data_IF_474955390175
#
_entry.id   IF_474955390175
#
_cell.length_a   1.000
_cell.length_b   1.000
_cell.length_c   1.000
_cell.angle_alpha   90.00
_cell.angle_beta   90.00
_cell.angle_gamma   90.00
#
_symmetry.space_group_name_H-M   'P 1'
#
loop_
_entity.id
_entity.type
_entity.pdbx_description
1 polymer ?
#
# COMPACT_ATOMS: atom_id res chain seq x y z
N UNK A 1 6.05 -7.99 19.26
CA UNK A 1 7.71 -6.52 19.21
C UNK A 1 8.30 -7.30 18.33
N UNK A 2 9.00 -8.22 18.95
CA UNK A 2 10.41 -8.85 18.34
C UNK A 2 10.18 -9.26 16.96
N UNK A 3 9.10 -9.87 16.60
CA UNK A 3 9.27 -10.06 15.05
C UNK A 3 8.88 -8.83 14.34
N UNK A 4 8.53 -8.05 14.45
CA UNK A 4 8.48 -6.54 13.74
C UNK A 4 9.79 -6.17 13.46
N UNK A 5 10.68 -5.93 14.40
CA UNK A 5 12.16 -5.63 14.89
C UNK A 5 12.94 -6.35 14.04
N UNK A 6 12.77 -7.37 13.82
CA UNK A 6 13.48 -8.79 12.78
C UNK A 6 13.21 -8.33 11.43
N UNK A 7 12.00 -8.14 11.38
CA UNK A 7 11.53 -7.84 10.22
C UNK A 7 11.52 -6.53 9.56
N UNK A 8 12.12 -5.35 10.22
CA UNK A 8 12.21 -4.18 9.94
C UNK A 8 13.89 -4.25 9.77
N UNK A 9 14.49 -4.97 10.37
CA UNK A 9 16.26 -5.14 10.44
C UNK A 9 16.10 -5.89 9.09
N UNK A 10 15.65 -6.94 8.58
CA UNK A 10 15.90 -7.46 7.31
C UNK A 10 15.31 -6.70 6.10
N UNK A 11 14.35 -5.91 6.07
CA UNK A 11 14.10 -4.71 5.27
C UNK A 11 15.71 -3.52 5.05
N UNK A 12 16.21 -3.81 5.94
CA UNK A 12 17.47 -2.68 6.13
C UNK A 12 18.50 -3.21 5.38
N UNK A 13 19.06 -4.47 5.47
CA UNK A 13 19.42 -5.80 4.82
C UNK A 13 19.15 -6.23 3.65
N UNK A 14 18.33 -6.13 3.29
CA UNK A 14 17.75 -7.07 2.29
C UNK A 14 16.22 -5.63 1.58
N UNK A 15 17.28 -4.50 0.85
CA UNK A 15 16.37 -3.53 0.17
C UNK A 15 15.33 -4.53 -0.84
N UNK A 16 14.00 -3.76 -0.77
CA UNK A 16 13.41 -4.50 -2.07
C UNK A 16 13.76 -3.74 -3.24
N UNK A 17 13.82 -4.16 -3.56
CA UNK A 17 13.99 -3.52 -5.65
C UNK A 17 12.40 -3.15 -5.65
N UNK A 18 12.45 -1.68 -6.47
CA UNK A 18 11.46 -1.28 -7.12
C UNK A 18 10.84 -2.75 -8.41
N UNK A 19 9.25 -2.63 -8.40
CA UNK A 19 8.80 -3.11 -8.99
C UNK A 19 8.21 -2.09 -10.48
N UNK A 20 8.57 -2.39 -11.65
CA UNK A 20 7.73 -1.79 -12.74
C UNK A 20 6.24 -2.14 -12.96
N UNK A 21 5.49 -1.42 -12.75
CA UNK A 21 3.51 -1.69 -12.14
C UNK A 21 3.08 -0.67 -13.18
N UNK A 22 1.65 -1.15 -13.79
CA UNK A 22 1.29 -0.23 -13.97
C UNK A 22 -0.17 -0.05 -13.46
N UNK A 23 -0.88 0.99 -12.74
CA UNK A 23 -2.02 1.16 -11.93
C UNK A 23 -3.24 1.73 -13.14
N UNK A 24 -3.97 1.19 -12.49
CA UNK A 24 -5.31 1.47 -13.58
C UNK A 24 -6.88 1.69 -12.62
N UNK A 25 -7.25 2.62 -13.10
CA UNK A 25 -8.61 3.03 -12.25
C UNK A 25 -9.82 3.44 -13.03
N UNK A 26 -10.56 3.56 -12.76
CA UNK A 26 -12.05 4.12 -13.26
C UNK A 26 -11.66 5.41 -14.11
N UNK A 27 -10.30 6.41 -13.66
CA UNK A 27 -10.07 7.62 -14.13
C UNK A 27 -9.23 8.33 -14.63
N UNK A 28 -8.01 6.89 -14.27
CA UNK A 28 -6.79 7.18 -14.65
C UNK A 28 -5.94 5.77 -15.05
N UNK A 29 -4.67 6.04 -15.68
CA UNK A 29 -3.60 5.11 -15.78
C UNK A 29 -2.30 5.38 -16.50
N UNK A 30 -1.39 5.05 -15.52
CA UNK A 30 0.04 5.51 -15.71
C UNK A 30 0.67 3.92 -14.90
N UNK A 31 2.01 3.98 -15.43
CA UNK A 31 3.75 3.49 -14.98
C UNK A 31 4.19 3.99 -13.98
N UNK A 32 4.39 3.13 -13.08
CA UNK A 32 5.56 4.21 -12.07
C UNK A 32 6.20 2.51 -11.68
N UNK A 33 7.33 3.17 -11.15
CA UNK A 33 9.26 2.21 -10.35
C UNK A 33 8.30 2.34 -8.86
N UNK A 34 7.65 1.10 -8.51
CA UNK A 34 7.56 1.21 -6.76
C UNK A 34 7.50 0.20 -5.70
N UNK A 35 8.10 0.51 -4.41
CA UNK A 35 8.99 -0.16 -3.43
C UNK A 35 7.96 -0.87 -2.40
N UNK A 36 6.45 0.27 -2.70
CA UNK A 36 5.54 0.36 -2.09
C UNK A 36 4.36 0.60 -2.59
N UNK A 37 3.39 -0.11 -2.13
CA UNK A 37 1.86 0.11 -2.76
C UNK A 37 0.53 -0.49 -1.70
N UNK A 38 0.13 0.23 -1.17
CA UNK A 38 -1.36 -0.12 -0.31
C UNK A 38 -2.29 0.10 -0.90
N UNK A 39 -3.42 -0.81 -1.09
CA UNK A 39 -4.55 -0.48 -1.03
C UNK A 39 -5.43 -0.28 0.38
N UNK A 40 -6.00 0.87 0.87
CA UNK A 40 -6.57 0.68 1.92
C UNK A 40 -7.75 1.03 2.02
N UNK A 41 -8.80 0.35 2.71
CA UNK A 41 -10.17 0.78 3.40
C UNK A 41 -10.24 1.68 4.19
N UNK A 42 -9.17 1.06 5.40
CA UNK A 42 -9.36 1.48 6.85
C UNK A 42 -7.71 2.37 6.72
N UNK A 43 -7.55 3.04 8.04
CA UNK A 43 -6.24 3.87 7.81
C UNK A 43 -4.88 3.43 8.43
N UNK A 44 -5.09 2.31 8.76
CA UNK A 44 -4.48 1.25 10.12
C UNK A 44 -4.06 0.27 9.26
N UNK A 45 -2.61 -0.61 9.21
CA UNK A 45 -2.67 -1.76 8.53
C UNK A 45 -1.81 -2.43 10.52
N UNK A 46 -2.73 -3.37 11.15
CA UNK A 46 -2.37 -3.83 12.47
C UNK A 46 -2.48 -2.39 13.55
N UNK A 47 -2.13 -2.75 14.74
CA UNK A 47 -2.08 -1.68 15.41
C UNK A 47 -1.08 -0.36 15.36
N UNK A 48 0.20 -0.55 14.73
CA UNK A 48 1.30 0.58 14.38
C UNK A 48 0.93 1.15 13.35
N UNK A 49 0.92 0.56 11.88
CA UNK A 49 1.30 1.11 11.18
C UNK A 49 -0.23 2.14 10.14
N UNK A 50 -0.24 3.21 9.92
CA UNK A 50 -1.02 3.99 9.51
C UNK A 50 -0.79 3.89 7.66
N UNK A 51 -1.25 3.29 7.20
CA UNK A 51 -0.99 2.92 5.73
C UNK A 51 -1.76 4.16 5.17
N UNK A 52 -2.92 4.23 5.09
CA UNK A 52 -3.78 4.99 4.65
C UNK A 52 -4.47 6.74 5.41
N UNK A 53 -3.25 7.60 5.51
CA UNK A 53 -3.74 8.43 6.78
C UNK A 53 -5.20 9.16 6.16
N UNK A 54 -6.01 9.52 5.32
CA UNK A 54 -7.08 10.01 4.83
C UNK A 54 -8.35 8.94 4.58
N UNK A 55 -7.97 7.61 4.39
CA UNK A 55 -8.62 6.46 4.21
C UNK A 55 -9.87 6.38 5.38
N UNK A 56 -11.15 6.42 5.00
CA UNK A 56 -12.47 6.80 5.39
C UNK A 56 -13.48 4.97 5.21
N UNK A 57 -14.05 4.16 6.15
CA UNK A 57 -14.35 3.19 6.13
C UNK A 57 -15.81 3.50 5.34
N UNK A 58 -16.58 4.49 5.01
CA UNK A 58 -17.55 4.52 4.74
C UNK A 58 -17.79 5.67 3.39
N UNK A 59 -16.80 5.93 2.98
CA UNK A 59 -16.92 7.02 1.68
C UNK A 59 -16.83 6.47 0.14
N UNK A 60 -17.08 4.72 0.52
CA UNK A 60 -16.84 3.82 -1.07
C UNK A 60 -15.28 3.79 -1.94
N UNK A 61 -14.62 4.60 -1.53
CA UNK A 61 -13.34 4.53 -2.13
C UNK A 61 -12.15 3.85 -1.58
N UNK A 62 -11.23 3.22 -2.19
CA UNK A 62 -9.97 3.05 -1.65
C UNK A 62 -8.79 4.08 -1.67
N UNK A 63 -8.01 4.47 -0.48
CA UNK A 63 -7.11 4.89 -0.82
C UNK A 63 -5.80 3.93 -1.36
N UNK A 64 -5.54 4.78 -2.64
CA UNK A 64 -4.21 3.60 -2.91
C UNK A 64 -2.54 4.77 -2.77
N UNK A 65 -2.09 4.23 -1.83
CA UNK A 65 -1.22 4.60 -1.21
C UNK A 65 0.07 4.29 -2.05
N UNK A 66 1.10 5.20 -2.37
CA UNK A 66 2.01 4.23 -3.14
C UNK A 66 3.60 5.25 -3.25
N UNK A 67 4.84 4.80 -3.07
CA UNK A 67 6.08 5.04 -3.39
C UNK A 67 6.02 5.98 -4.94
N UNK A 68 5.91 6.97 -5.51
CA UNK A 68 5.79 7.70 -6.09
C UNK A 68 7.72 7.55 -7.37
N UNK A 69 8.48 6.96 -6.59
CA UNK A 69 9.82 7.27 -6.65
C UNK A 69 10.28 6.37 -6.24
N UNK A 70 11.01 5.75 -6.55
CA UNK A 70 12.41 4.92 -6.13
C UNK A 70 12.86 5.40 -4.73
N UNK A 71 13.20 4.60 -3.62
CA UNK A 71 13.56 5.24 -2.74
C UNK A 71 14.76 4.74 -2.09
N UNK A 72 15.98 5.55 -2.36
CA UNK A 72 17.13 4.44 -1.85
C UNK A 72 17.64 4.15 -0.45
N UNK A 73 18.46 2.88 -0.79
CA UNK A 73 18.21 1.89 0.59
C UNK A 73 18.32 2.52 1.98
N UNK A 74 19.63 3.56 1.42
CA UNK A 74 19.82 4.69 2.99
C UNK A 74 18.80 5.50 3.76
N UNK A 75 17.71 5.80 2.99
CA UNK A 75 16.30 6.36 3.47
C UNK A 75 15.51 5.84 3.49
N UNK A 76 15.26 3.96 3.27
CA UNK A 76 14.20 3.20 3.50
C UNK A 76 14.08 4.03 5.44
N UNK A 77 14.55 3.55 6.16
CA UNK A 77 14.26 4.16 7.16
C UNK A 77 13.79 5.16 7.84
N UNK A 78 13.78 6.79 7.21
CA UNK A 78 13.62 7.90 7.03
C UNK A 78 11.94 7.63 7.16
N UNK A 79 11.34 7.17 6.10
CA UNK A 79 10.07 7.20 5.08
C UNK A 79 9.64 5.62 5.76
N UNK A 80 10.18 4.80 6.26
CA UNK A 80 9.34 4.01 7.13
C UNK A 80 9.03 4.34 8.99
N UNK A 81 9.49 5.08 9.33
CA UNK A 81 9.36 5.86 10.71
C UNK A 81 7.85 6.92 10.51
N UNK A 82 7.52 7.29 8.70
CA UNK A 82 6.33 8.10 8.35
C UNK A 82 5.38 7.36 8.50
N UNK A 83 5.24 5.79 8.37
CA UNK A 83 4.25 5.24 8.62
C UNK A 83 3.71 5.24 9.83
N UNK A 84 4.66 5.26 11.19
CA UNK A 84 3.71 5.57 11.81
C UNK A 84 2.96 6.32 13.00
N UNK A 85 3.39 7.85 12.01
CA UNK A 85 2.74 9.03 12.13
C UNK A 85 1.44 8.76 11.41
N UNK A 86 1.41 8.51 10.01
CA UNK A 86 0.65 8.62 8.85
C UNK A 86 0.92 9.60 8.19
N UNK A 87 2.61 10.19 8.20
CA UNK A 87 3.12 11.12 7.59
C UNK A 87 3.86 11.66 6.33
N UNK A 88 3.53 9.77 6.03
CA UNK A 88 4.31 9.97 4.35
C UNK A 88 3.74 10.68 2.80
N UNK A 89 2.62 10.35 3.20
CA UNK A 89 2.04 12.04 2.23
C UNK A 89 2.37 13.25 1.91
N UNK A 90 2.81 13.56 3.34
CA UNK A 90 4.06 14.93 3.83
C UNK A 90 4.89 14.92 2.82
N UNK A 91 5.31 14.45 1.77
CA UNK A 91 6.82 13.98 1.07
C UNK A 91 6.45 13.66 -0.04
N UNK A 92 6.99 14.27 -1.19
CA UNK A 92 7.73 14.29 -2.58
C UNK A 92 7.19 13.07 -3.38
N UNK A 93 7.73 11.62 -2.35
CA UNK A 93 7.95 10.77 -2.45
C UNK A 93 6.74 9.51 -2.36
N UNK A 94 5.86 10.13 -1.88
CA UNK A 94 4.51 9.25 -1.65
C UNK A 94 3.24 9.95 -2.52
N UNK A 95 2.70 9.16 -3.02
CA UNK A 95 1.44 9.71 -3.69
C UNK A 95 0.17 8.85 -3.41
N UNK A 96 -1.10 9.62 -3.68
CA UNK A 96 -2.50 9.23 -3.34
C UNK A 96 -3.63 9.76 -4.38
N UNK A 97 -4.09 8.31 -4.70
CA UNK A 97 -5.30 8.50 -5.33
C UNK A 97 -6.16 7.88 -5.04
N UNK A 98 -7.70 8.03 -6.03
CA UNK A 98 -9.14 7.19 -4.81
C UNK A 98 -9.31 6.60 -5.94
N UNK A 99 -10.03 5.69 -5.64
CA UNK A 99 -10.70 5.00 -6.07
C UNK A 99 -11.82 3.25 -5.85
N UNK A 100 -13.03 2.88 -6.43
CA UNK A 100 -13.33 2.04 -6.28
C UNK A 100 -12.48 0.61 -6.99
N UNK A 101 -11.99 0.69 -8.04
CA UNK A 101 -11.56 -0.21 -8.35
C UNK A 101 -10.03 0.15 -9.19
N UNK A 102 -8.64 -0.55 -8.61
CA UNK A 102 -7.76 -0.80 -9.04
C UNK A 102 -7.54 -1.67 -9.52
N UNK A 103 -7.02 -1.96 -10.54
CA UNK A 103 -5.92 -2.91 -11.39
C UNK A 103 -4.27 -2.57 -11.38
N UNK A 104 -3.44 -3.28 -11.08
CA UNK A 104 -2.38 -3.38 -10.80
C UNK A 104 -2.01 -4.62 -11.71
N UNK A 105 -0.86 -4.50 -12.50
CA UNK A 105 0.26 -5.25 -13.48
C UNK A 105 1.53 -5.23 -13.72
N UNK A 106 1.84 -5.71 -14.21
CA UNK A 106 3.33 -6.15 -14.61
C UNK A 106 3.75 -7.17 -15.61
N UNK A 107 4.32 -6.50 -16.48
CA UNK A 107 4.78 -7.45 -17.76
C UNK A 107 6.06 -8.26 -17.36
N UNK A 108 7.12 -7.26 -16.22
CA UNK A 108 8.03 -7.84 -16.45
C UNK A 108 8.06 -8.58 -14.89
N UNK A 109 7.83 -8.03 -13.64
CA UNK A 109 7.53 -8.85 -12.71
C UNK A 109 6.81 -9.78 -12.13
N UNK A 110 7.28 -10.31 -11.31
CA UNK A 110 5.81 -11.06 -10.58
C UNK A 110 5.12 -10.42 -9.43
N UNK A 111 3.84 -10.22 -9.15
CA UNK A 111 3.59 -9.46 -8.09
C UNK A 111 3.29 -10.35 -7.29
N UNK A 112 3.65 -9.94 -5.64
CA UNK A 112 3.41 -10.27 -4.48
C UNK A 112 2.30 -9.64 -3.68
N UNK A 113 1.17 -10.14 -3.22
CA UNK A 113 0.60 -9.34 -3.02
C UNK A 113 -0.08 -10.16 -1.31
N UNK A 114 -0.08 -9.36 -0.09
CA UNK A 114 -0.84 -9.11 1.35
C UNK A 114 -1.94 -8.70 1.68
N UNK A 115 -2.48 -9.52 1.89
CA UNK A 115 -4.55 -9.00 2.59
C UNK A 115 -4.41 -9.14 4.26
N UNK A 116 -4.31 -7.97 4.87
CA UNK A 116 -4.30 -7.88 6.40
C UNK A 116 -3.91 -9.11 7.04
N UNK A 117 -2.15 -9.17 6.23
CA UNK A 117 -1.05 -10.51 7.08
C UNK A 117 -1.04 -11.62 6.42
N UNK A 118 -2.29 -12.04 5.16
CA UNK A 118 -1.92 -13.19 4.80
C UNK A 118 -1.44 -12.83 3.48
N UNK A 119 -0.81 -13.91 2.42
CA UNK A 119 -0.28 -13.35 1.54
C UNK A 119 -1.62 -14.32 0.65
N UNK A 120 -1.96 -13.56 -0.24
CA UNK A 120 -2.94 -14.03 -0.76
C UNK A 120 -2.28 -14.57 -2.77
N UNK A 121 -1.20 -13.96 -3.00
CA UNK A 121 -0.79 -14.34 -4.48
C UNK A 121 0.94 -14.11 -4.41
N UNK A 122 1.27 -15.08 -4.44
CA UNK A 122 3.04 -14.95 -5.28
C UNK A 122 2.98 -15.54 -7.30
N UNK A 123 3.50 -14.62 -7.67
CA UNK A 123 3.99 -14.77 -8.90
C UNK A 123 2.65 -14.24 -10.48
N UNK A 124 1.28 -13.86 -9.56
CA UNK A 124 0.68 -12.95 -10.87
C UNK A 124 1.04 -12.41 -11.66
N UNK A 125 0.30 -11.66 -12.47
CA UNK A 125 0.79 -10.95 -13.55
C UNK A 125 0.09 -9.15 -13.45
N UNK A 126 -1.28 -9.99 -12.64
CA UNK A 126 -2.13 -8.65 -12.57
C UNK A 126 -3.01 -9.02 -11.01
N UNK A 127 -3.21 -8.08 -10.71
CA UNK A 127 -3.98 -7.99 -9.27
C UNK A 127 -5.36 -6.90 -9.69
N UNK A 128 -6.80 -7.73 -9.45
CA UNK A 128 -7.72 -6.45 -9.77
C UNK A 128 -8.41 -6.24 -8.50
N UNK A 129 -8.88 -5.19 -7.85
CA UNK A 129 -9.25 -5.14 -6.09
C UNK A 129 -10.81 -3.87 -6.40
N UNK A 130 -11.63 -4.75 -6.41
CA UNK A 130 -13.15 -3.56 -6.28
C UNK A 130 -13.27 -3.75 -4.81
N UNK A 131 -13.66 -2.16 -4.79
CA UNK A 131 -14.19 -2.43 -3.22
C UNK A 131 -16.07 -2.52 -3.64
N UNK A 132 -16.86 -2.87 -2.59
CA UNK A 132 -18.16 -2.91 -2.57
C UNK A 132 -18.60 -1.84 -1.57
N UNK A 133 -19.18 -0.77 -1.59
CA UNK A 133 -19.59 0.08 -0.33
C UNK A 133 -21.15 -0.27 0.58
N UNK A 134 -21.04 -0.51 1.40
CA UNK A 134 -22.07 -1.05 2.53
C UNK A 134 -22.08 -2.69 2.54
N UNK A 135 -21.10 -3.23 2.06
CA UNK A 135 -21.39 -4.71 2.03
C UNK A 135 -21.26 -5.27 3.36
N UNK A 136 -20.69 -4.57 4.50
CA UNK A 136 -20.22 -5.02 5.78
C UNK A 136 -21.31 -4.29 6.81
N UNK A 137 -21.96 -4.71 7.48
CA UNK A 137 -22.22 -3.63 8.91
C UNK A 137 -21.62 -3.62 10.04
N UNK A 138 -21.04 -3.25 10.16
CA UNK A 138 -20.31 -2.92 11.76
C UNK A 138 -21.24 -2.51 13.17
N UNK A 139 -21.05 -2.90 13.41
CA UNK A 139 -21.59 -2.27 15.18
C UNK A 139 -20.61 -1.65 16.04
N UNK A 140 -20.86 -0.66 15.88
CA UNK A 140 -20.16 0.58 16.66
C UNK A 140 -20.37 0.67 18.43
N UNK A 141 -19.88 0.38 19.22
CA UNK A 141 -19.93 0.70 20.88
C UNK A 141 -20.29 2.46 20.90
N UNK A 142 -21.74 2.50 21.78
CA UNK A 142 -21.33 4.36 21.59
C UNK A 142 -20.85 4.19 23.26
#
# INVERSE_FOLDING_TARGET
MLSYLLGFLKILVHYPQPVHIKIETENESFFCDTQQLSLCNGRRMGSAFIMGPYAELDDGLLDVVYANKPIAGKHILRYAIRFFSGSQLKTDRFSLIRAQRVTISSEQDDLVCHTDGEEVSRGCRSITVNLHPGKLKLLKKM
#
